data_IF_494471229612
#
_entry.id   IF_494471229612
#
_cell.length_a   1.000
_cell.length_b   1.000
_cell.length_c   1.000
_cell.angle_alpha   90.00
_cell.angle_beta   90.00
_cell.angle_gamma   90.00
#
_symmetry.space_group_name_H-M   'P 1'
#
loop_
_entity.id
_entity.type
_entity.pdbx_description
1 polymer ?
#
# COMPACT_ATOMS: atom_id res chain seq x y z
N UNK A 1 -2.97 -25.45 -3.46
CA UNK A 1 -3.58 -23.96 -3.91
C UNK A 1 -4.69 -23.40 -3.35
N UNK A 2 -4.04 -22.80 -2.92
CA UNK A 2 -4.88 -21.19 -1.82
C UNK A 2 -5.46 -20.00 -3.00
N UNK A 3 -6.74 -19.91 -2.77
CA UNK A 3 -7.42 -19.23 -3.81
C UNK A 3 -7.64 -18.15 -2.92
N UNK A 4 -7.25 -16.60 -3.27
CA UNK A 4 -8.35 -15.56 -2.89
C UNK A 4 -9.78 -15.81 -3.09
N UNK A 5 -10.58 -15.96 -2.04
CA UNK A 5 -12.07 -16.26 -2.34
C UNK A 5 -12.77 -15.04 -2.48
N UNK A 6 -12.06 -13.80 -1.75
CA UNK A 6 -12.87 -12.08 -2.17
C UNK A 6 -11.87 -11.21 -1.50
N UNK A 7 -11.63 -10.45 -2.22
CA UNK A 7 -11.14 -8.86 -1.32
C UNK A 7 -12.11 -8.04 -1.02
N UNK A 8 -12.74 -8.17 -0.18
CA UNK A 8 -13.80 -7.02 0.13
C UNK A 8 -12.92 -5.86 1.34
N UNK A 9 -13.59 -5.16 1.29
CA UNK A 9 -12.73 -3.50 1.51
C UNK A 9 -12.04 -3.76 3.05
N UNK A 10 -11.93 -4.65 3.63
CA UNK A 10 -11.18 -4.63 5.07
C UNK A 10 -10.49 -6.08 5.20
N UNK A 11 -10.85 -7.32 4.26
CA UNK A 11 -9.95 -8.51 4.47
C UNK A 11 -10.14 -9.19 3.34
N UNK A 12 -8.75 -10.13 3.09
CA UNK A 12 -8.70 -11.26 2.05
C UNK A 12 -8.73 -12.28 2.44
N UNK A 13 -9.70 -13.14 2.20
CA UNK A 13 -9.97 -14.33 2.69
C UNK A 13 -8.89 -15.64 1.52
N UNK A 14 -8.68 -16.43 2.25
CA UNK A 14 -7.53 -17.49 1.10
C UNK A 14 -8.49 -18.62 0.91
N UNK A 15 -9.18 -19.34 0.36
CA UNK A 15 -9.63 -20.56 0.25
C UNK A 15 -8.46 -21.88 -0.26
N UNK A 16 -8.24 -22.20 0.79
CA UNK A 16 -7.21 -23.75 0.00
C UNK A 16 -7.60 -24.94 -0.85
N UNK A 17 -7.22 -25.20 -2.16
CA UNK A 17 -7.91 -26.62 -2.47
C UNK A 17 -6.59 -27.38 -2.23
N UNK A 18 -6.77 -28.41 -2.18
CA UNK A 18 -6.14 -29.75 -2.28
C UNK A 18 -6.34 -30.70 -3.56
N UNK A 19 -5.61 -30.80 -4.37
CA UNK A 19 -5.45 -31.53 -5.52
C UNK A 19 -4.75 -32.61 -5.57
N UNK A 20 -5.34 -34.15 -5.79
CA UNK A 20 -4.96 -35.12 -5.56
C UNK A 20 -4.95 -35.52 -6.99
N UNK A 21 -3.95 -35.56 -7.77
CA UNK A 21 -4.65 -36.31 -9.03
C UNK A 21 -3.62 -38.43 -8.89
N UNK A 22 -4.57 -39.10 -9.32
CA UNK A 22 -4.71 -40.29 -9.16
C UNK A 22 -4.09 -40.67 -10.65
N UNK A 23 -3.52 -42.39 -10.61
CA UNK A 23 -2.87 -42.96 -11.66
C UNK A 23 -4.33 -43.74 -12.53
N UNK A 24 -5.29 -43.47 -11.92
CA UNK A 24 -6.54 -43.64 -12.52
C UNK A 24 -7.90 -42.50 -13.46
N UNK A 25 -6.78 -41.56 -13.45
CA UNK A 25 -8.07 -40.48 -14.23
C UNK A 25 -8.75 -40.06 -13.38
N UNK A 26 -8.37 -40.24 -12.12
CA UNK A 26 -9.65 -39.71 -10.85
C UNK A 26 -8.70 -37.99 -10.23
N UNK A 27 -9.09 -37.08 -10.08
CA UNK A 27 -8.97 -35.73 -9.60
C UNK A 27 -9.81 -35.63 -8.26
N UNK A 28 -9.30 -36.23 -7.28
CA UNK A 28 -9.86 -35.40 -6.01
C UNK A 28 -9.90 -34.07 -5.35
N UNK A 29 -10.69 -33.54 -5.15
CA UNK A 29 -10.43 -32.01 -4.77
C UNK A 29 -10.99 -31.83 -3.35
N UNK A 30 -10.37 -31.58 -2.39
CA UNK A 30 -10.52 -31.21 -1.17
C UNK A 30 -10.71 -29.66 -0.35
N UNK A 31 -11.61 -28.90 -0.06
CA UNK A 31 -11.93 -27.76 0.14
C UNK A 31 -11.44 -27.45 1.74
N UNK A 32 -10.87 -26.67 2.34
CA UNK A 32 -10.84 -26.40 3.86
C UNK A 32 -11.87 -25.92 4.33
N UNK A 33 -12.69 -25.13 3.64
CA UNK A 33 -14.05 -24.67 4.06
C UNK A 33 -15.58 -24.96 2.80
N UNK A 34 -16.17 -25.02 4.25
CA UNK A 34 -17.67 -25.27 3.58
C UNK A 34 -18.08 -23.93 3.07
N UNK A 35 -17.86 -23.23 2.92
CA UNK A 35 -17.78 -21.90 2.08
C UNK A 35 -17.06 -21.26 1.00
N UNK A 36 -16.31 -22.11 -0.03
CA UNK A 36 -15.81 -21.95 -0.90
C UNK A 36 -16.68 -21.05 -1.54
N UNK A 37 -16.75 -19.88 -2.15
CA UNK A 37 -16.46 -19.01 -3.43
C UNK A 37 -16.48 -19.53 -4.83
N UNK A 38 -15.84 -20.50 -4.52
CA UNK A 38 -15.62 -21.34 -6.00
C UNK A 38 -17.08 -21.87 -6.19
N UNK A 39 -17.25 -21.35 -7.27
CA UNK A 39 -18.90 -21.47 -7.70
C UNK A 39 -18.79 -22.89 -9.36
N UNK A 40 -18.60 -24.17 -8.33
CA UNK A 40 -18.62 -25.05 -9.15
C UNK A 40 -19.66 -25.46 -10.03
N UNK A 41 -20.65 -24.75 -10.55
CA UNK A 41 -21.14 -24.18 -11.88
C UNK A 41 -20.69 -23.67 -12.64
N UNK A 42 -19.88 -23.02 -12.39
CA UNK A 42 -19.12 -21.82 -13.48
C UNK A 42 -17.71 -22.86 -13.71
N UNK A 43 -17.40 -23.59 -13.11
CA UNK A 43 -16.25 -24.73 -13.43
C UNK A 43 -17.19 -25.98 -14.14
N UNK A 44 -18.29 -26.61 -13.49
CA UNK A 44 -19.09 -27.48 -15.07
C UNK A 44 -19.16 -27.19 -15.60
N UNK A 45 -20.14 -25.55 -15.93
CA UNK A 45 -20.17 -24.86 -17.01
C UNK A 45 -18.79 -24.49 -18.19
N UNK A 46 -18.16 -24.70 -17.73
CA UNK A 46 -16.62 -24.42 -18.73
C UNK A 46 -15.93 -25.76 -18.71
N UNK A 47 -16.23 -26.91 -17.74
CA UNK A 47 -15.73 -28.16 -18.34
C UNK A 47 -17.09 -28.55 -19.46
N UNK A 48 -17.88 -28.52 -19.30
CA UNK A 48 -19.00 -29.13 -20.65
C UNK A 48 -18.57 -28.27 -21.65
N UNK A 49 -18.41 -27.20 -21.72
CA UNK A 49 -18.03 -26.68 -22.97
C UNK A 49 -17.01 -26.75 -23.51
N UNK A 50 -15.89 -27.13 -22.55
CA UNK A 50 -14.53 -27.65 -23.15
C UNK A 50 -14.18 -29.34 -23.59
N UNK A 51 -15.34 -29.96 -22.87
CA UNK A 51 -15.50 -31.38 -22.86
C UNK A 51 -16.00 -31.61 -24.53
N UNK A 52 -16.64 -31.05 -24.87
CA UNK A 52 -17.71 -30.85 -26.11
C UNK A 52 -16.34 -30.88 -27.72
N UNK A 53 -15.24 -30.30 -27.20
CA UNK A 53 -14.19 -29.48 -27.99
C UNK A 53 -13.33 -31.02 -27.76
N UNK A 54 -12.81 -31.63 -27.24
CA UNK A 54 -11.60 -32.78 -26.55
C UNK A 54 -11.98 -34.04 -27.08
N UNK A 55 -10.83 -34.07 -27.41
CA UNK A 55 -10.22 -35.39 -27.89
C UNK A 55 -10.23 -36.48 -27.00
N UNK A 56 -10.76 -37.98 -26.45
CA UNK A 56 -10.64 -38.32 -25.92
C UNK A 56 -9.24 -38.98 -25.47
N UNK A 57 -8.57 -38.34 -24.44
CA UNK A 57 -7.58 -39.02 -24.28
C UNK A 57 -6.88 -38.48 -22.77
N UNK A 58 -7.07 -37.66 -22.00
CA UNK A 58 -6.86 -37.53 -20.59
C UNK A 58 -7.85 -36.38 -19.78
N UNK A 59 -9.31 -36.75 -19.01
CA UNK A 59 -9.83 -36.18 -18.52
C UNK A 59 -9.26 -35.43 -17.10
N UNK A 60 -8.39 -35.84 -16.51
CA UNK A 60 -7.71 -35.36 -15.57
C UNK A 60 -7.14 -34.07 -15.50
N UNK A 61 -6.16 -34.28 -16.84
CA UNK A 61 -5.63 -33.41 -17.03
C UNK A 61 -6.13 -31.83 -17.47
N UNK A 62 -6.99 -32.03 -18.19
CA UNK A 62 -7.82 -31.10 -18.79
C UNK A 62 -8.98 -30.34 -17.75
N UNK A 63 -8.88 -31.02 -16.52
CA UNK A 63 -9.93 -30.60 -15.73
C UNK A 63 -8.93 -29.17 -14.94
N UNK A 64 -7.89 -30.15 -14.30
CA UNK A 64 -6.35 -28.95 -13.74
C UNK A 64 -6.23 -28.12 -14.77
N UNK A 65 -6.25 -28.10 -15.57
CA UNK A 65 -5.86 -26.83 -16.75
C UNK A 65 -7.21 -25.93 -16.49
N UNK A 66 -7.63 -26.22 -16.63
CA UNK A 66 -9.61 -25.51 -15.69
C UNK A 66 -9.05 -24.51 -14.89
N UNK A 67 -8.84 -25.60 -13.91
CA UNK A 67 -8.75 -25.11 -12.19
C UNK A 67 -7.84 -24.16 -12.09
N UNK A 68 -6.58 -24.62 -12.90
CA UNK A 68 -5.29 -23.04 -13.18
C UNK A 68 -6.05 -22.03 -13.19
N UNK A 69 -6.49 -22.03 -14.58
CA UNK A 69 -6.40 -20.90 -15.71
C UNK A 69 -7.81 -20.40 -14.36
N UNK A 70 -8.73 -20.59 -14.33
CA UNK A 70 -10.17 -19.87 -13.67
C UNK A 70 -8.90 -19.36 -11.94
N UNK A 71 -8.56 -19.92 -11.85
CA UNK A 71 -7.39 -19.44 -10.00
C UNK A 71 -6.63 -18.34 -10.93
N UNK A 72 -5.88 -18.46 -11.49
CA UNK A 72 -4.89 -17.38 -12.07
C UNK A 72 -6.22 -16.21 -13.11
N UNK A 73 -6.84 -16.32 -14.00
CA UNK A 73 -7.89 -15.15 -14.39
C UNK A 73 -8.22 -14.80 -13.25
N UNK A 74 -9.00 -15.20 -12.17
CA UNK A 74 -9.46 -14.39 -10.61
C UNK A 74 -8.58 -13.77 -9.95
N UNK A 75 -7.50 -13.91 -9.50
CA UNK A 75 -6.14 -13.59 -9.48
C UNK A 75 -5.87 -12.21 -10.37
N UNK A 76 -5.87 -12.34 -11.29
CA UNK A 76 -5.46 -11.47 -12.12
C UNK A 76 -7.11 -10.01 -12.57
N UNK A 77 -7.91 -10.48 -12.13
CA UNK A 77 -9.17 -9.10 -11.83
C UNK A 77 -8.81 -8.80 -10.33
N UNK A 78 -8.42 -9.96 -9.10
CA UNK A 78 -7.92 -9.35 -7.92
C UNK A 78 -6.75 -7.89 -8.03
N UNK A 79 -5.77 -8.81 -8.61
CA UNK A 79 -4.38 -7.34 -8.95
C UNK A 79 -5.24 -6.27 -9.07
N UNK A 80 -6.07 -6.12 -10.63
CA UNK A 80 -6.32 -5.26 -11.37
C UNK A 80 -6.94 -4.49 -10.56
N UNK A 81 -7.87 -5.22 -9.75
CA UNK A 81 -8.77 -4.46 -8.61
C UNK A 81 -8.02 -3.23 -7.78
N UNK A 82 -7.09 -4.02 -7.13
CA UNK A 82 -6.33 -3.58 -6.14
C UNK A 82 -5.22 -2.40 -7.16
N UNK A 83 -5.10 -2.63 -8.10
CA UNK A 83 -3.74 -1.57 -8.66
C UNK A 83 -4.88 -0.35 -9.01
N UNK A 84 -6.07 -0.35 -9.55
CA UNK A 84 -6.95 0.52 -9.43
C UNK A 84 -7.12 1.75 -8.49
N UNK A 85 -7.68 0.70 -7.17
CA UNK A 85 -7.63 1.10 -6.04
C UNK A 85 -6.86 1.84 -5.21
N UNK A 86 -5.18 2.03 -5.63
CA UNK A 86 -4.16 1.78 -5.11
C UNK A 86 -3.79 3.46 -5.93
N UNK A 87 -4.46 3.69 -7.24
CA UNK A 87 -4.09 4.39 -8.57
C UNK A 87 -5.05 5.09 -8.07
N UNK A 88 -6.48 5.05 -7.27
CA UNK A 88 -7.09 6.56 -6.96
C UNK A 88 -7.22 6.49 -6.11
N UNK A 89 -6.21 6.16 -4.76
CA UNK A 89 -6.04 6.75 -3.73
C UNK A 89 -4.52 7.66 -3.78
N UNK A 90 -3.92 7.54 -4.69
CA UNK A 90 -2.87 8.07 -5.09
C UNK A 90 -2.77 9.20 -5.95
N UNK A 91 -3.95 9.48 -6.52
CA UNK A 91 -4.42 10.42 -7.85
C UNK A 91 -5.36 11.47 -6.72
N UNK A 92 -5.49 10.77 -5.35
CA UNK A 92 -6.88 11.85 -4.83
C UNK A 92 -5.59 12.38 -3.99
N UNK A 93 -4.09 11.61 -3.14
CA UNK A 93 -3.22 12.27 -2.86
C UNK A 93 -2.47 13.52 -4.00
N UNK A 94 -2.24 13.56 -5.16
CA UNK A 94 -1.81 14.18 -5.83
C UNK A 94 -2.73 15.63 -6.27
N UNK A 95 -3.93 15.54 -5.95
CA UNK A 95 -4.44 17.25 -6.49
C UNK A 95 -4.14 18.09 -5.61
N UNK A 96 -3.51 17.75 -4.67
CA UNK A 96 -2.83 19.28 -3.71
C UNK A 96 -0.73 19.46 -4.62
N UNK A 97 -1.27 18.65 -6.13
CA UNK A 97 0.10 18.85 -6.17
C UNK A 97 0.46 19.39 -7.94
N UNK A 98 -0.63 20.07 -8.27
CA UNK A 98 0.31 21.26 -8.93
C UNK A 98 1.19 22.33 -8.48
N UNK A 99 1.96 21.75 -7.80
CA UNK A 99 3.12 22.22 -6.64
C UNK A 99 4.77 21.98 -7.25
N UNK A 100 4.28 22.09 -8.30
CA UNK A 100 5.63 22.20 -9.32
C UNK A 100 6.35 23.55 -9.34
N UNK A 101 5.46 24.78 -9.06
CA UNK A 101 5.80 25.91 -9.33
C UNK A 101 6.05 26.53 -8.04
N UNK A 102 5.74 26.40 -7.14
CA UNK A 102 6.18 27.03 -5.60
C UNK A 102 6.86 26.43 -4.92
N UNK A 103 8.60 25.95 -5.09
CA UNK A 103 9.54 25.37 -4.21
C UNK A 103 9.68 27.13 -3.27
N UNK A 104 9.76 27.09 -2.18
CA UNK A 104 10.98 28.52 -1.66
C UNK A 104 11.75 27.85 -2.00
N UNK A 105 13.03 28.35 -2.45
CA UNK A 105 13.74 27.83 -2.18
C UNK A 105 14.71 27.86 -0.78
N UNK A 106 14.32 28.39 0.23
CA UNK A 106 15.03 28.53 1.16
C UNK A 106 14.50 27.44 2.20
N UNK A 107 13.00 26.79 2.14
CA UNK A 107 12.43 26.07 2.95
C UNK A 107 11.77 25.09 1.92
N UNK A 108 12.33 23.96 1.62
CA UNK A 108 11.52 22.56 0.57
C UNK A 108 10.42 22.15 1.32
N UNK A 109 9.32 22.79 1.24
CA UNK A 109 8.03 22.53 1.93
C UNK A 109 7.03 23.10 0.69
N UNK A 110 6.01 22.32 0.55
CA UNK A 110 5.11 23.11 -0.69
C UNK A 110 4.83 24.17 0.15
N UNK A 111 4.08 25.35 -0.37
CA UNK A 111 3.22 26.16 0.15
C UNK A 111 1.67 26.33 -0.17
N UNK A 112 1.12 25.33 0.55
CA UNK A 112 -0.52 24.78 0.35
C UNK A 112 -1.11 26.10 0.82
N UNK A 113 -2.04 26.48 -0.14
CA UNK A 113 -3.33 27.25 0.30
C UNK A 113 -3.91 26.27 1.34
N UNK A 114 -4.65 27.27 2.26
CA UNK A 114 -5.41 26.40 3.99
C UNK A 114 -6.18 25.82 3.29
N UNK A 115 -6.93 25.92 2.04
CA UNK A 115 -8.17 24.81 1.18
C UNK A 115 -7.30 23.72 1.17
N UNK A 116 -6.36 24.08 -0.06
CA UNK A 116 -5.67 22.59 -0.45
C UNK A 116 -4.82 21.82 0.27
N UNK A 117 -4.66 22.38 1.49
CA UNK A 117 -3.95 21.60 2.85
C UNK A 117 -5.65 21.19 3.72
N UNK A 118 -6.61 21.72 3.76
CA UNK A 118 -7.70 21.22 4.35
C UNK A 118 -7.88 19.55 3.20
N UNK A 119 -8.24 20.10 2.18
CA UNK A 119 -8.57 18.50 1.19
C UNK A 119 -7.75 18.07 1.29
N UNK A 120 -6.32 17.79 1.45
CA UNK A 120 -5.61 16.80 1.00
C UNK A 120 -5.30 15.95 2.57
N UNK A 121 -5.72 16.82 3.53
CA UNK A 121 -5.82 16.32 4.98
C UNK A 121 -7.15 15.36 4.86
N UNK A 122 -8.04 15.95 4.50
CA UNK A 122 -9.06 14.94 4.25
C UNK A 122 -9.01 13.59 3.35
N UNK A 123 -8.49 13.75 2.43
CA UNK A 123 -7.72 12.83 1.23
C UNK A 123 -6.88 11.50 2.54
N UNK A 124 -6.04 12.18 2.79
CA UNK A 124 -4.97 11.62 3.50
C UNK A 124 -5.75 10.53 4.80
N UNK A 125 -6.76 11.11 5.53
CA UNK A 125 -7.94 10.67 6.60
C UNK A 125 -8.16 9.40 6.15
N UNK A 126 -9.08 9.49 4.61
CA UNK A 126 -9.66 8.52 3.56
C UNK A 126 -8.52 6.70 3.43
N UNK A 127 -7.95 8.09 2.95
CA UNK A 127 -7.05 6.89 2.44
C UNK A 127 -6.11 5.81 3.68
N UNK A 128 -5.62 6.38 4.70
CA UNK A 128 -4.57 5.82 5.64
C UNK A 128 -5.21 4.81 6.16
N UNK A 129 -6.21 4.27 6.57
CA UNK A 129 -6.94 2.57 6.84
C UNK A 129 -7.04 1.98 5.52
N UNK A 130 -7.37 2.49 4.79
CA UNK A 130 -7.63 1.76 3.29
C UNK A 130 -5.81 1.19 2.61
N UNK A 131 -5.05 1.76 3.25
CA UNK A 131 -3.64 1.74 2.81
C UNK A 131 -3.36 0.73 4.08
N UNK A 132 -3.37 0.83 5.22
CA UNK A 132 -3.06 0.22 6.06
C UNK A 132 -3.49 -1.61 5.79
N UNK A 133 -5.01 -1.49 5.42
CA UNK A 133 -5.33 -2.70 5.26
C UNK A 133 -5.18 -3.28 4.15
N UNK A 134 -4.65 -2.97 2.84
CA UNK A 134 -3.83 -3.45 1.95
C UNK A 134 -2.60 -3.95 2.09
N UNK A 135 -1.91 -3.04 3.18
CA UNK A 135 -0.28 -3.22 3.51
C UNK A 135 -0.20 -4.77 4.57
N UNK A 136 -1.61 -4.88 5.51
CA UNK A 136 -0.81 -5.72 5.99
C UNK A 136 -1.60 -6.87 5.30
N UNK A 137 -2.78 -7.32 4.16
CA UNK A 137 -2.80 -8.33 3.30
C UNK A 137 -2.01 -8.98 2.39
N UNK A 138 -1.27 -7.86 1.82
CA UNK A 138 -0.29 -7.86 0.70
C UNK A 138 0.74 -8.95 0.61
N UNK A 139 0.95 -9.11 2.24
CA UNK A 139 2.25 -10.55 2.31
C UNK A 139 1.37 -11.58 2.06
N UNK A 140 0.16 -11.83 2.21
CA UNK A 140 -0.12 -12.81 2.06
C UNK A 140 -0.88 -13.48 0.56
N UNK A 141 -0.88 -12.07 -0.13
CA UNK A 141 -1.42 -12.55 -1.85
C UNK A 141 -0.22 -12.71 -2.27
N UNK A 142 0.58 -12.27 -2.17
CA UNK A 142 2.15 -12.39 -2.61
C UNK A 142 2.59 -13.89 -2.25
N UNK A 143 2.09 -14.57 -1.23
CA UNK A 143 2.89 -15.41 -1.00
C UNK A 143 2.12 -16.99 -1.86
N UNK A 144 0.69 -16.27 -1.80
CA UNK A 144 -0.26 -17.18 -2.53
C UNK A 144 -0.08 -17.16 -3.97
N UNK A 145 0.46 -15.94 -4.86
CA UNK A 145 0.92 -15.94 -6.13
C UNK A 145 2.31 -16.73 -6.29
N UNK A 146 3.03 -15.96 -5.46
CA UNK A 146 4.49 -17.19 -5.93
C UNK A 146 4.43 -18.43 -5.59
N UNK A 147 3.51 -19.27 -4.72
CA UNK A 147 3.09 -20.60 -4.35
C UNK A 147 3.24 -20.98 -5.62
N UNK A 148 1.64 -20.50 -6.29
CA UNK A 148 1.17 -20.79 -7.51
C UNK A 148 1.72 -21.05 -8.63
N UNK A 149 2.88 -19.86 -8.89
CA UNK A 149 3.78 -19.78 -9.83
C UNK A 149 4.39 -21.03 -9.75
N UNK A 150 5.18 -21.22 -8.62
CA UNK A 150 6.27 -22.11 -8.33
C UNK A 150 5.88 -23.80 -8.44
N UNK A 151 4.71 -24.31 -8.58
CA UNK A 151 3.61 -25.20 -8.47
C UNK A 151 3.44 -25.19 -9.97
N UNK A 152 2.93 -24.30 -10.89
CA UNK A 152 2.90 -24.23 -12.16
C UNK A 152 4.02 -24.55 -13.12
N UNK A 153 5.57 -24.00 -12.55
CA UNK A 153 6.70 -24.11 -13.09
C UNK A 153 6.94 -25.29 -13.06
N UNK A 154 7.02 -26.24 -12.13
CA UNK A 154 6.88 -27.30 -11.80
C UNK A 154 6.83 -28.22 -12.78
N UNK A 155 5.38 -28.18 -13.16
CA UNK A 155 4.25 -29.00 -13.83
C UNK A 155 5.05 -28.43 -15.18
N UNK A 156 5.29 -27.05 -15.78
CA UNK A 156 5.55 -26.76 -17.33
C UNK A 156 6.85 -27.20 -17.21
N UNK A 157 7.61 -27.05 -16.46
CA UNK A 157 9.34 -27.37 -16.92
C UNK A 157 9.22 -29.36 -16.22
N UNK A 158 8.02 -30.12 -16.19
CA UNK A 158 8.13 -31.20 -16.19
C UNK A 158 8.79 -31.81 -15.42
N UNK A 159 9.62 -30.89 -14.16
CA UNK A 159 10.35 -31.36 -12.76
C UNK A 159 9.22 -32.40 -12.00
N UNK A 160 8.49 -32.62 -12.29
CA UNK A 160 7.53 -33.42 -11.25
C UNK A 160 8.38 -34.75 -11.39
N UNK A 161 8.86 -35.46 -9.92
CA UNK A 161 9.73 -37.07 -9.85
C UNK A 161 8.70 -37.79 -9.57
N UNK A 162 8.17 -38.35 -10.58
CA UNK A 162 6.63 -39.61 -10.78
C UNK A 162 7.44 -40.76 -10.18
N UNK A 163 6.96 -41.39 -9.75
CA UNK A 163 7.39 -42.83 -9.57
C UNK A 163 7.58 -43.51 -10.68
N UNK A 164 8.76 -44.34 -10.71
CA UNK A 164 9.10 -45.11 -11.61
C UNK A 164 7.92 -46.38 -11.61
N UNK A 165 7.87 -47.07 -13.23
CA UNK A 165 6.77 -48.18 -12.67
C UNK A 165 7.67 -49.34 -12.72
N UNK A 166 7.33 -50.58 -12.58
CA UNK A 166 7.56 -51.71 -12.08
C UNK A 166 8.77 -52.15 -13.13
N UNK A 167 8.34 -51.72 -14.64
CA UNK A 167 9.47 -51.63 -15.48
C UNK A 167 10.47 -50.44 -15.65
N UNK A 168 10.04 -49.85 -14.67
CA UNK A 168 11.10 -48.56 -15.22
C UNK A 168 10.86 -47.19 -15.95
N UNK A 169 10.13 -47.83 -16.50
CA UNK A 169 9.44 -46.57 -17.68
C UNK A 169 8.85 -45.37 -16.62
N UNK A 170 9.39 -44.29 -17.30
CA UNK A 170 8.92 -42.81 -16.58
C UNK A 170 7.67 -42.67 -17.73
N UNK A 171 6.32 -42.48 -16.63
CA UNK A 171 5.14 -42.41 -17.05
C UNK A 171 5.09 -40.59 -17.35
N UNK A 172 4.72 -40.00 -18.51
CA UNK A 172 4.16 -38.52 -18.63
C UNK A 172 2.66 -38.43 -17.96
N UNK A 173 2.81 -37.54 -17.29
CA UNK A 173 1.79 -37.15 -16.41
C UNK A 173 0.83 -36.83 -17.28
N UNK A 174 1.10 -35.44 -18.19
CA UNK A 174 0.34 -35.25 -18.99
C UNK A 174 0.27 -35.08 -20.51
N UNK A 175 -0.36 -35.26 -21.06
CA UNK A 175 0.05 -35.46 -22.67
C UNK A 175 0.69 -33.63 -23.09
N UNK A 176 1.40 -34.22 -24.42
CA UNK A 176 2.33 -32.45 -24.48
C UNK A 176 1.14 -31.73 -25.37
N UNK A 177 0.01 -31.68 -25.33
CA UNK A 177 -1.60 -30.94 -25.93
C UNK A 177 -1.42 -29.99 -24.30
N UNK A 178 -1.31 -31.03 -23.20
CA UNK A 178 -1.86 -30.51 -21.68
C UNK A 178 -0.39 -29.67 -21.21
N UNK A 179 0.47 -30.01 -21.78
CA UNK A 179 1.67 -29.12 -21.44
C UNK A 179 1.80 -27.86 -22.11
N UNK A 180 1.45 -27.96 -23.08
CA UNK A 180 1.55 -26.30 -23.72
C UNK A 180 0.72 -25.79 -23.01
N UNK A 181 -0.42 -25.79 -23.14
CA UNK A 181 -1.41 -25.20 -22.08
C UNK A 181 -1.50 -24.69 -20.74
N UNK A 182 -0.81 -25.97 -19.74
CA UNK A 182 0.09 -25.14 -18.99
C UNK A 182 1.09 -24.71 -18.63
N UNK A 183 1.86 -24.62 -19.62
CA UNK A 183 2.65 -23.41 -20.10
C UNK A 183 2.37 -22.01 -20.10
N UNK A 184 1.26 -22.02 -20.74
CA UNK A 184 0.64 -20.57 -21.47
C UNK A 184 -0.13 -20.48 -19.88
N UNK A 185 -0.79 -21.08 -18.84
CA UNK A 185 -1.32 -20.81 -17.66
C UNK A 185 -0.04 -20.13 -16.77
N UNK A 186 1.32 -20.78 -16.94
CA UNK A 186 2.67 -20.03 -16.08
C UNK A 186 2.53 -19.56 -16.57
N UNK A 187 2.74 -18.45 -17.81
CA UNK A 187 3.49 -17.36 -18.22
C UNK A 187 2.28 -16.09 -17.80
N UNK A 188 1.09 -16.91 -17.90
CA UNK A 188 -0.09 -15.85 -16.58
C UNK A 188 0.10 -16.07 -15.63
N UNK A 189 0.64 -16.69 -15.06
CA UNK A 189 0.60 -16.77 -13.31
C UNK A 189 2.18 -15.43 -12.82
N UNK A 190 2.98 -15.70 -14.20
CA UNK A 190 4.29 -14.68 -13.94
C UNK A 190 4.00 -13.42 -14.19
N UNK A 191 3.04 -13.07 -15.04
CA UNK A 191 2.23 -11.89 -15.03
C UNK A 191 1.58 -11.35 -14.33
N UNK A 192 0.78 -12.14 -13.60
CA UNK A 192 -0.09 -11.57 -11.88
C UNK A 192 1.40 -11.22 -10.89
N UNK A 193 2.16 -12.65 -11.29
CA UNK A 193 3.39 -11.57 -9.98
C UNK A 193 4.05 -10.76 -10.25
N UNK A 194 4.62 -10.11 -11.62
CA UNK A 194 5.04 -9.46 -11.65
C UNK A 194 4.08 -7.76 -11.52
N UNK A 195 2.58 -7.86 -11.38
CA UNK A 195 1.44 -6.95 -11.15
C UNK A 195 1.53 -7.00 -9.61
N UNK A 196 1.42 -7.70 -8.92
CA UNK A 196 1.48 -7.81 -7.34
C UNK A 196 3.38 -7.02 -6.52
N UNK A 197 4.20 -7.55 -7.52
CA UNK A 197 5.50 -6.44 -6.97
C UNK A 197 5.40 -5.17 -7.79
N UNK A 198 4.79 -4.83 -8.63
CA UNK A 198 4.37 -3.35 -9.23
C UNK A 198 3.43 -2.67 -7.94
N UNK A 199 2.21 -3.37 -7.41
CA UNK A 199 1.13 -2.94 -6.51
C UNK A 199 1.67 -2.59 -5.68
N UNK A 200 2.86 -3.47 -4.91
CA UNK A 200 3.79 -3.48 -3.69
C UNK A 200 4.38 -2.40 -3.93
N UNK A 201 5.51 -2.14 -5.05
CA UNK A 201 5.84 -0.93 -4.97
C UNK A 201 5.05 0.31 -5.30
N UNK A 202 3.84 0.71 -5.94
CA UNK A 202 3.07 1.76 -5.92
C UNK A 202 2.23 1.82 -4.04
N UNK A 203 2.17 0.42 -3.36
CA UNK A 203 1.45 0.92 -2.16
C UNK A 203 2.95 1.52 -1.48
N UNK A 204 4.29 1.11 -1.54
CA UNK A 204 5.37 1.47 -0.36
C UNK A 204 5.11 3.34 -0.64
N UNK A 205 5.12 3.51 -2.29
CA UNK A 205 5.27 5.43 -2.70
C UNK A 205 4.06 5.89 -1.63
N UNK A 206 2.82 5.18 -1.88
CA UNK A 206 1.92 5.80 -1.17
C UNK A 206 1.62 6.46 0.04
N UNK A 207 2.22 5.12 0.59
CA UNK A 207 2.41 5.03 1.96
C UNK A 207 3.83 6.14 2.22
N UNK A 208 4.93 6.23 1.75
CA UNK A 208 5.40 7.39 2.28
C UNK A 208 5.22 8.73 1.72
N UNK A 209 4.34 8.88 0.59
CA UNK A 209 3.59 10.16 0.80
C UNK A 209 2.66 10.95 1.65
N UNK A 210 1.68 9.11 2.43
CA UNK A 210 1.45 9.90 3.50
C UNK A 210 1.96 9.97 4.93
N UNK A 211 3.28 9.61 4.87
CA UNK A 211 4.31 10.17 5.60
C UNK A 211 4.39 11.42 5.70
N UNK A 212 5.21 11.53 4.19
CA UNK A 212 5.26 12.92 4.30
C UNK A 212 4.60 14.15 4.02
N UNK A 213 3.02 14.02 3.99
CA UNK A 213 1.96 14.53 4.25
C UNK A 213 1.81 14.99 5.63
N UNK A 214 1.67 13.97 6.80
CA UNK A 214 2.10 13.99 7.75
C UNK A 214 3.12 14.62 8.84
N UNK A 215 4.27 14.51 8.21
CA UNK A 215 5.58 14.99 8.60
C UNK A 215 5.41 16.43 8.12
N UNK A 216 5.14 17.00 7.42
CA UNK A 216 5.17 18.69 6.59
C UNK A 216 3.52 19.03 7.78
N UNK A 217 2.60 18.52 8.63
CA UNK A 217 1.72 18.78 9.71
C UNK A 217 2.68 18.90 10.94
N UNK A 218 3.24 17.80 11.29
CA UNK A 218 4.26 18.19 12.27
C UNK A 218 5.20 19.14 12.28
N UNK A 219 5.93 19.57 11.14
CA UNK A 219 7.13 20.77 11.22
C UNK A 219 5.86 22.14 10.96
N UNK A 220 4.87 22.21 10.46
CA UNK A 220 4.06 23.26 10.82
C UNK A 220 3.95 23.59 11.84
N UNK A 221 2.96 22.85 12.65
CA UNK A 221 2.55 22.61 14.43
C UNK A 221 3.79 23.53 15.21
N UNK A 222 5.15 22.28 14.58
CA UNK A 222 6.36 22.95 15.45
C UNK A 222 6.88 24.22 15.37
N UNK A 223 6.74 24.80 14.16
CA UNK A 223 7.21 26.29 13.61
C UNK A 223 5.90 26.88 14.30
N UNK A 224 4.92 27.12 14.59
CA UNK A 224 3.92 27.37 15.14
C UNK A 224 4.08 27.46 16.62
N UNK A 225 4.03 26.45 17.38
CA UNK A 225 4.98 26.45 18.95
C UNK A 225 6.01 27.10 19.06
N UNK A 226 6.92 27.30 18.49
CA UNK A 226 8.35 27.59 18.32
C UNK A 226 8.57 28.99 18.23
N UNK A 227 7.84 29.56 17.04
CA UNK A 227 7.34 30.93 16.84
C UNK A 227 6.43 31.46 18.18
N UNK A 228 5.33 31.15 18.98
CA UNK A 228 4.96 31.76 20.13
C UNK A 228 6.34 31.30 21.50
N UNK A 229 6.91 30.52 21.23
CA UNK A 229 7.82 30.45 22.61
C UNK A 229 8.43 31.15 22.41
N UNK A 230 9.13 31.62 21.51
CA UNK A 230 10.20 32.43 21.02
C UNK A 230 9.44 34.33 21.51
N UNK A 231 8.22 34.10 21.42
CA UNK A 231 7.87 35.79 21.21
C UNK A 231 7.78 35.82 22.68
N UNK A 232 7.59 34.75 23.65
CA UNK A 232 7.01 34.69 25.12
C UNK A 232 8.41 34.62 25.64
N UNK A 233 9.56 34.09 25.21
CA UNK A 233 11.08 34.09 25.87
C UNK A 233 11.44 35.20 26.10
N UNK A 234 11.51 36.66 25.40
CA UNK A 234 12.66 38.02 25.20
C UNK A 234 11.36 38.79 26.43
N UNK A 235 10.53 39.02 26.29
CA UNK A 235 9.28 39.94 27.20
C UNK A 235 9.55 39.22 29.06
N UNK A 236 9.57 37.89 29.20
CA UNK A 236 9.91 36.95 30.47
C UNK A 236 11.44 36.78 30.59
N UNK A 237 12.40 37.08 29.79
CA UNK A 237 14.22 37.61 29.75
C UNK A 237 14.01 39.07 30.74
N UNK A 238 13.14 39.85 29.60
CA UNK A 238 13.35 41.72 30.24
C UNK A 238 13.12 41.77 31.53
N UNK A 239 11.46 41.04 32.32
CA UNK A 239 10.94 40.80 33.32
C UNK A 239 12.01 40.38 33.83
N UNK A 240 12.58 39.24 34.16
CA UNK A 240 13.35 38.17 34.97
C UNK A 240 14.98 39.47 35.08
N UNK A 241 14.88 40.08 34.38
CA UNK A 241 16.56 40.86 34.29
C UNK A 241 16.34 41.95 35.23
N UNK A 242 15.22 42.67 35.40
CA UNK A 242 14.66 44.16 35.96
C UNK A 242 14.16 43.68 37.17
N UNK A 243 13.63 41.97 37.59
CA UNK A 243 13.46 41.56 38.50
C UNK A 243 14.72 40.98 39.56
N UNK A 244 16.03 41.34 38.72
CA UNK A 244 16.74 40.55 40.21
C UNK A 244 16.96 41.98 40.69
N UNK A 245 17.33 41.63 42.23
CA UNK A 245 16.89 42.47 43.52
C UNK A 245 19.16 43.58 43.46
N UNK A 246 19.29 43.70 42.36
CA UNK A 246 20.77 44.29 42.07
C UNK A 246 20.82 45.49 42.70
N UNK A 247 21.60 45.55 43.42
CA UNK A 247 21.74 46.98 44.82
C UNK A 247 21.76 48.43 43.76
N UNK A 248 22.48 48.17 42.49
CA UNK A 248 23.33 48.99 41.29
C UNK A 248 22.50 48.70 40.28
N UNK A 249 21.33 49.77 40.06
CA UNK A 249 20.58 49.34 38.37
C UNK A 249 20.47 50.31 37.91
N UNK A 250 21.09 51.10 37.58
CA UNK A 250 20.59 52.78 36.73
C UNK A 250 19.23 52.97 36.52
N UNK A 251 18.41 52.39 35.68
CA UNK A 251 17.50 52.54 34.84
C UNK A 251 16.36 52.20 36.43
N UNK A 252 16.66 51.85 37.40
CA UNK A 252 15.38 51.91 38.22
C UNK A 252 14.86 53.22 38.72
N UNK A 253 16.30 53.54 39.07
CA UNK A 253 15.80 54.85 39.44
C UNK A 253 15.75 55.97 38.31
N UNK A 254 15.33 55.87 36.86
CA UNK A 254 15.30 56.68 36.02
C UNK A 254 13.62 56.88 36.26
N UNK A 255 12.94 58.20 36.03
CA UNK A 255 11.74 58.59 36.10
C UNK A 255 10.91 57.98 34.75
N UNK A 256 11.55 57.94 33.78
CA UNK A 256 10.98 57.23 32.67
C UNK A 256 11.43 55.43 32.42
N UNK A 257 12.18 54.98 33.46
CA UNK A 257 12.51 53.33 33.00
C UNK A 257 11.57 52.56 33.18
N UNK A 258 10.66 52.51 33.72
CA UNK A 258 9.50 51.61 33.73
C UNK A 258 8.72 51.60 32.33
N UNK A 259 8.35 53.08 31.61
CA UNK A 259 7.70 52.92 30.03
C UNK A 259 8.59 52.58 29.11
N UNK A 260 9.84 52.78 29.52
CA UNK A 260 11.07 52.00 28.95
C UNK A 260 10.88 50.61 28.84
N UNK A 261 10.82 49.93 29.62
CA UNK A 261 10.98 48.71 29.77
C UNK A 261 9.68 48.17 29.09
N UNK A 262 8.62 48.61 29.16
CA UNK A 262 7.61 48.42 28.19
C UNK A 262 7.58 48.28 26.93
N UNK A 263 8.33 49.41 26.71
CA UNK A 263 8.34 50.20 24.87
C UNK A 263 9.47 49.46 24.20
N UNK A 264 10.66 48.58 25.09
CA UNK A 264 11.30 47.24 25.08
C UNK A 264 10.33 45.87 24.57
N UNK A 265 9.97 45.68 25.58
CA UNK A 265 8.98 44.27 25.72
C UNK A 265 8.02 44.68 24.19
N UNK A 266 7.39 46.07 23.98
CA UNK A 266 6.55 45.80 23.02
C UNK A 266 6.99 45.57 21.75
N UNK A 267 8.15 46.14 21.22
CA UNK A 267 8.63 47.14 20.21
C UNK A 267 9.34 45.62 19.79
N UNK A 268 9.79 44.81 20.61
CA UNK A 268 10.41 43.29 20.55
C UNK A 268 9.52 42.64 20.09
N UNK A 269 8.77 42.51 20.35
CA UNK A 269 6.89 41.34 20.28
C UNK A 269 6.57 41.94 19.21
N UNK A 270 6.53 43.07 18.79
CA UNK A 270 6.05 43.78 17.42
C UNK A 270 6.66 43.57 16.29
N UNK A 271 8.41 43.84 16.83
CA UNK A 271 9.11 43.13 15.50
C UNK A 271 8.85 41.15 15.52
N UNK A 272 8.75 40.62 16.56
CA UNK A 272 8.79 39.37 16.45
C UNK A 272 7.86 38.69 15.46
N UNK A 273 6.15 39.49 16.08
CA UNK A 273 5.12 38.87 15.36
C UNK A 273 5.27 39.29 13.72
N UNK A 274 6.21 40.61 13.44
CA UNK A 274 6.10 41.07 12.26
C UNK A 274 7.01 40.25 11.49
N UNK A 275 8.12 39.40 12.04
CA UNK A 275 9.02 38.76 11.49
C UNK A 275 8.58 37.08 11.22
N UNK A 276 7.66 36.95 12.08
CA UNK A 276 7.12 34.93 11.90
C UNK A 276 5.92 35.40 11.05
N UNK A 277 5.36 36.40 11.21
CA UNK A 277 4.35 36.34 10.08
C UNK A 277 5.28 36.54 8.48
N UNK A 278 5.74 37.78 8.48
CA UNK A 278 6.55 37.82 7.35
C UNK A 278 7.38 36.36 6.97
N UNK A 279 7.33 35.45 7.59
CA UNK A 279 7.82 33.99 7.81
C UNK A 279 6.35 33.12 7.43
N UNK A 280 5.50 33.47 7.91
CA UNK A 280 4.13 32.94 7.73
C UNK A 280 4.62 31.23 8.69
N UNK A 281 5.05 31.82 9.64
CA UNK A 281 5.10 30.61 10.63
C UNK A 281 4.11 31.07 11.76
N UNK A 282 3.20 32.19 11.64
CA UNK A 282 2.08 32.51 12.48
C UNK A 282 0.88 32.73 11.16
#
# INVERSE_FOLDING_TARGET
LSFPSSVNDSTANFDELVLVATHDHALITVSSHETSEINWNDIRESTTHLTSQMTSGCMSGNFLQILFRLAIDKMHQDATFLDNMIQAISHDLLIGNDLDEIVDVDFQVPVLSRRQQKELQAAAQFARPRISAIRHEMPGIKRVVEETENILEKIANDTIDLPQDINGNVRELFTRDIEIHLYDIYVNARHVESMITAIESKLISTSDRLRQIDSAEQVTANRFTGAIASIMLFPTFVVGLYGQNFEIMPELKWHYGYLFSFGIIAGSTALQVWFFRKRRWL
#
